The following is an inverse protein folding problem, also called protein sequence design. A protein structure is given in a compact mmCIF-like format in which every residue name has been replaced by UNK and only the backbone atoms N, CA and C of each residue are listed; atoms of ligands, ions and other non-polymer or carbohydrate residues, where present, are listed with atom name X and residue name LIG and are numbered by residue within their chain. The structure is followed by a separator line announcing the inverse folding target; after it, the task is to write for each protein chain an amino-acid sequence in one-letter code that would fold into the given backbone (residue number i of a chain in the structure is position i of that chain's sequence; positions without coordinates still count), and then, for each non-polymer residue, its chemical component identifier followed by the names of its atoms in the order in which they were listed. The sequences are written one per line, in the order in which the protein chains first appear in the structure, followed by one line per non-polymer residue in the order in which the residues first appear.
data_IF_689006308805
#
_entry.id   IF_689006308805
#
_cell.length_a   1.000
_cell.length_b   1.000
_cell.length_c   1.000
_cell.angle_alpha   90.00
_cell.angle_beta   90.00
_cell.angle_gamma   90.00
#
_symmetry.space_group_name_H-M   'P 1'
#
loop_
_entity.id
_entity.type
_entity.pdbx_description
1 polymer ?
#
# COMPACT_ATOMS: atom_id res chain seq x y z
N UNK A 1 33.76 91.62 -23.79
CA UNK A 1 32.42 92.62 -23.39
C UNK A 1 31.45 91.43 -23.63
N UNK A 2 30.07 90.66 -22.81
CA UNK A 2 29.41 90.71 -22.57
C UNK A 2 28.43 88.90 -23.50
N UNK A 3 27.86 88.61 -23.21
CA UNK A 3 26.77 88.25 -21.83
C UNK A 3 26.45 86.93 -22.19
N UNK A 4 26.25 86.08 -20.81
CA UNK A 4 25.37 84.56 -20.44
C UNK A 4 24.31 85.76 -20.66
N UNK A 5 23.52 84.39 -21.23
CA UNK A 5 22.39 83.88 -20.32
C UNK A 5 21.59 82.55 -21.42
N UNK A 6 21.22 81.82 -19.85
CA UNK A 6 20.78 80.89 -19.75
C UNK A 6 18.99 80.76 -20.43
N UNK A 7 18.47 79.28 -21.12
CA UNK A 7 16.68 79.27 -20.58
C UNK A 7 17.20 78.05 -21.49
N UNK A 8 17.28 76.67 -20.51
CA UNK A 8 16.08 76.00 -20.15
C UNK A 8 14.87 75.90 -20.73
N UNK A 9 14.98 74.45 -21.08
CA UNK A 9 13.76 73.87 -22.02
C UNK A 9 14.13 72.15 -20.56
N UNK A 10 13.26 72.15 -19.78
CA UNK A 10 13.60 71.41 -18.72
C UNK A 10 12.65 70.11 -19.04
N UNK A 11 13.46 69.14 -19.63
CA UNK A 11 13.52 67.60 -19.36
C UNK A 11 13.67 67.35 -18.15
N UNK A 12 12.11 67.38 -17.50
CA UNK A 12 12.07 66.56 -15.56
C UNK A 12 11.80 64.80 -15.96
N UNK A 13 13.54 65.05 -16.04
CA UNK A 13 13.68 63.09 -16.17
C UNK A 13 12.91 62.90 -14.44
N UNK A 14 11.86 62.26 -14.90
CA UNK A 14 11.53 61.59 -13.13
C UNK A 14 12.28 59.99 -13.25
N UNK A 15 13.24 60.50 -12.88
CA UNK A 15 13.90 59.06 -11.91
C UNK A 15 12.88 59.21 -10.75
N UNK A 16 11.95 58.11 -11.20
CA UNK A 16 11.06 57.12 -10.24
C UNK A 16 12.45 56.49 -9.35
N UNK A 17 12.73 56.71 -8.51
CA UNK A 17 13.32 56.04 -7.50
C UNK A 17 12.45 54.99 -6.42
N UNK A 18 11.65 54.07 -7.23
CA UNK A 18 11.37 53.05 -6.24
C UNK A 18 12.36 52.65 -5.39
N UNK A 19 12.71 53.24 -4.33
CA UNK A 19 13.28 52.08 -3.67
C UNK A 19 13.55 51.10 -3.60
N UNK A 20 14.68 50.21 -3.92
CA UNK A 20 15.03 48.93 -3.70
C UNK A 20 14.48 48.04 -2.71
N UNK A 21 14.55 48.59 -1.26
CA UNK A 21 12.91 48.36 -0.62
C UNK A 21 12.10 47.73 -0.86
N UNK A 22 10.90 49.02 -1.60
CA UNK A 22 9.62 48.54 -2.05
C UNK A 22 9.39 47.31 -3.15
N UNK A 23 10.34 47.08 -3.41
CA UNK A 23 9.89 45.84 -4.39
C UNK A 23 10.55 44.68 -4.14
N UNK A 24 11.05 45.16 -3.07
CA UNK A 24 11.24 43.55 -2.10
C UNK A 24 9.98 43.15 -0.85
N UNK A 25 9.07 44.22 -0.21
CA UNK A 25 7.90 44.00 0.23
C UNK A 25 6.75 43.45 -0.60
N UNK A 26 6.83 44.08 -1.65
CA UNK A 26 5.58 43.81 -2.52
C UNK A 26 5.78 42.54 -3.33
N UNK A 27 6.45 41.95 -3.89
CA UNK A 27 7.56 41.21 -4.47
C UNK A 27 7.01 39.44 -3.22
N UNK A 28 7.34 39.91 -1.31
CA UNK A 28 7.20 39.03 -0.93
C UNK A 28 5.69 38.67 -0.18
N UNK A 29 4.93 39.98 -0.34
CA UNK A 29 3.45 39.52 -0.23
C UNK A 29 2.60 38.84 -0.96
N UNK A 30 3.23 38.85 -2.93
CA UNK A 30 2.96 38.09 -4.05
C UNK A 30 3.47 36.56 -3.70
N UNK A 31 4.32 36.21 -2.72
CA UNK A 31 4.53 34.71 -2.66
C UNK A 31 3.38 34.36 -1.75
N UNK A 32 3.73 35.18 -1.16
CA UNK A 32 2.30 34.92 0.46
C UNK A 32 0.96 34.42 -0.05
N UNK A 33 0.18 35.08 -0.77
CA UNK A 33 -1.02 35.34 -1.29
C UNK A 33 -0.79 34.50 -2.59
N UNK A 34 -0.19 34.46 -3.51
CA UNK A 34 -0.21 33.48 -4.98
C UNK A 34 1.28 32.85 -4.97
N UNK A 35 1.76 32.00 -4.34
CA UNK A 35 2.73 31.19 -4.32
C UNK A 35 3.93 31.00 -5.65
N UNK A 36 3.25 30.58 -6.39
CA UNK A 36 3.59 30.74 -8.38
C UNK A 36 3.81 31.88 -8.55
N UNK A 37 2.87 32.79 -8.69
CA UNK A 37 3.17 33.71 -9.30
C UNK A 37 4.30 34.92 -8.60
N UNK A 38 3.82 34.74 -7.37
CA UNK A 38 5.29 35.68 -6.89
C UNK A 38 6.75 35.29 -7.32
N UNK A 39 6.92 34.18 -7.33
CA UNK A 39 8.15 33.69 -8.01
C UNK A 39 8.23 33.91 -9.11
N UNK A 40 7.31 33.55 -10.11
CA UNK A 40 7.53 34.56 -11.78
C UNK A 40 7.70 35.80 -11.65
N UNK A 41 7.22 36.40 -10.74
CA UNK A 41 7.35 38.09 -10.50
C UNK A 41 9.00 38.37 -9.99
N UNK A 42 9.55 37.54 -9.08
CA UNK A 42 10.21 37.94 -8.53
C UNK A 42 12.00 37.25 -9.84
N UNK A 43 11.75 36.34 -10.40
CA UNK A 43 12.34 36.05 -11.26
C UNK A 43 12.30 36.54 -12.65
N UNK A 44 11.38 37.68 -12.94
CA UNK A 44 11.21 38.28 -14.32
C UNK A 44 11.88 39.76 -13.69
N UNK A 45 12.32 39.85 -12.64
CA UNK A 45 12.22 41.67 -11.85
C UNK A 45 13.75 40.95 -11.78
N UNK A 46 14.50 39.98 -11.91
CA UNK A 46 15.55 39.61 -11.41
C UNK A 46 15.99 39.55 -9.87
N UNK A 47 15.32 39.50 -9.10
CA UNK A 47 15.45 39.89 -7.44
C UNK A 47 16.36 38.89 -6.75
N UNK A 48 16.73 37.90 -7.58
CA UNK A 48 17.28 36.78 -6.89
C UNK A 48 18.86 36.79 -7.44
N UNK A 49 19.94 36.71 -7.08
CA UNK A 49 21.35 36.83 -7.65
C UNK A 49 21.00 35.16 -8.82
N UNK A 50 21.90 34.88 -9.28
CA UNK A 50 22.01 34.17 -10.70
C UNK A 50 22.36 32.42 -9.71
N UNK A 51 23.06 32.32 -8.71
CA UNK A 51 23.37 30.93 -7.69
C UNK A 51 21.79 30.36 -7.58
N UNK A 52 21.13 31.78 -6.33
CA UNK A 52 20.22 31.52 -5.67
C UNK A 52 19.07 31.00 -6.81
N UNK A 53 18.79 31.64 -7.95
CA UNK A 53 17.90 31.38 -8.87
C UNK A 53 17.81 29.60 -9.79
N UNK A 54 19.59 29.45 -9.81
CA UNK A 54 19.07 27.93 -9.65
C UNK A 54 18.84 26.89 -8.29
N UNK A 55 19.09 27.45 -7.35
CA UNK A 55 19.07 26.92 -5.96
C UNK A 55 17.34 26.77 -5.90
N UNK A 56 16.58 27.69 -6.40
CA UNK A 56 15.07 27.40 -6.14
C UNK A 56 14.85 27.04 -7.59
N UNK A 57 15.08 27.12 -8.99
CA UNK A 57 14.86 26.05 -9.99
C UNK A 57 14.65 24.35 -9.40
N UNK A 58 16.19 24.35 -8.61
CA UNK A 58 16.12 22.82 -8.62
C UNK A 58 15.13 22.28 -7.24
N UNK A 59 15.27 23.31 -6.25
CA UNK A 59 13.93 23.39 -5.23
C UNK A 59 12.31 23.04 -5.83
N UNK A 60 12.24 23.44 -6.98
CA UNK A 60 10.58 23.34 -7.61
C UNK A 60 10.74 22.24 -8.17
N UNK A 61 12.13 22.21 -8.71
CA UNK A 61 12.03 20.79 -9.57
C UNK A 61 12.18 19.46 -8.55
N UNK A 62 12.91 19.58 -7.24
CA UNK A 62 12.46 18.42 -6.32
C UNK A 62 11.12 17.94 -5.61
N UNK A 63 10.32 19.35 -5.44
CA UNK A 63 9.26 19.36 -4.75
C UNK A 63 8.31 18.57 -5.56
N UNK A 64 8.40 19.44 -7.06
CA UNK A 64 7.46 18.06 -8.46
C UNK A 64 7.66 17.32 -8.11
N UNK A 65 8.57 16.26 -8.44
CA UNK A 65 9.27 14.87 -8.27
C UNK A 65 8.66 14.37 -7.14
N UNK A 66 8.47 14.83 -5.80
CA UNK A 66 8.43 14.49 -4.75
C UNK A 66 6.32 14.74 -4.70
N UNK A 67 5.87 15.89 -5.39
CA UNK A 67 4.42 16.20 -5.57
C UNK A 67 3.80 14.61 -6.18
N UNK A 68 4.29 14.52 -7.24
CA UNK A 68 4.41 13.19 -8.36
C UNK A 68 4.11 12.05 -7.49
N UNK A 69 5.65 11.50 -7.21
CA UNK A 69 5.33 10.59 -6.03
C UNK A 69 4.54 10.03 -5.52
N UNK A 70 4.36 11.02 -4.26
CA UNK A 70 3.33 10.91 -3.44
C UNK A 70 1.95 10.94 -3.50
N UNK A 71 1.25 11.65 -5.33
CA UNK A 71 0.48 11.18 -5.99
C UNK A 71 0.06 9.77 -6.76
N UNK A 72 1.42 9.01 -7.25
CA UNK A 72 1.18 7.96 -7.77
C UNK A 72 1.41 7.02 -6.75
N UNK A 73 2.34 7.13 -5.49
CA UNK A 73 2.30 5.98 -4.33
C UNK A 73 1.85 6.55 -3.24
N UNK A 74 0.72 7.14 -3.02
CA UNK A 74 0.68 7.92 -1.56
C UNK A 74 0.82 6.83 0.09
N UNK A 75 1.45 5.70 -0.38
CA UNK A 75 1.41 4.35 0.98
C UNK A 75 2.78 4.44 0.87
N UNK A 76 3.72 5.14 0.37
CA UNK A 76 5.01 4.78 0.05
C UNK A 76 5.72 5.03 1.80
N UNK A 77 5.59 5.99 2.40
CA UNK A 77 6.09 5.92 3.78
C UNK A 77 5.86 4.82 4.78
N UNK A 78 4.53 4.85 4.25
CA UNK A 78 4.10 3.87 5.21
C UNK A 78 3.90 1.95 5.07
N UNK A 79 4.22 2.08 3.64
CA UNK A 79 4.83 0.75 3.32
C UNK A 79 6.47 0.32 3.57
N UNK A 80 7.31 0.96 3.30
CA UNK A 80 8.71 1.21 3.87
C UNK A 80 8.59 1.55 5.53
N UNK A 81 7.63 1.90 6.55
CA UNK A 81 7.66 1.52 7.69
C UNK A 81 7.49 0.54 8.02
N UNK A 82 6.62 -0.28 7.51
CA UNK A 82 6.06 -1.83 7.62
C UNK A 82 6.80 -2.58 7.47
N UNK A 83 7.69 -2.60 6.10
CA UNK A 83 9.17 -3.54 5.63
C UNK A 83 9.93 -3.42 6.34
N UNK A 84 9.99 -1.68 6.90
CA UNK A 84 11.27 -2.19 7.96
C UNK A 84 10.75 -2.81 9.35
N UNK A 85 9.99 -2.81 9.72
CA UNK A 85 9.47 -3.38 10.76
C UNK A 85 9.62 -5.33 10.50
N UNK A 86 9.30 -5.07 9.50
CA UNK A 86 9.11 -6.88 9.08
C UNK A 86 10.47 -7.20 9.19
N UNK A 87 11.61 -6.61 8.54
CA UNK A 87 12.58 -6.89 7.83
C UNK A 87 13.58 -7.11 9.61
N UNK A 88 13.39 -6.14 10.57
CA UNK A 88 13.54 -6.63 11.78
C UNK A 88 13.20 -7.41 12.85
N UNK A 89 11.70 -7.51 12.36
CA UNK A 89 10.99 -8.60 12.81
C UNK A 89 11.45 -9.92 12.76
N UNK A 90 11.86 -10.19 11.41
CA UNK A 90 12.80 -11.57 10.46
C UNK A 90 13.60 -11.92 11.23
N UNK A 91 14.56 -10.56 11.65
CA UNK A 91 15.73 -10.98 11.86
C UNK A 91 16.07 -10.80 13.43
N UNK A 92 14.89 -10.53 14.33
CA UNK A 92 15.07 -11.21 15.61
C UNK A 92 14.12 -12.38 15.84
N UNK A 93 13.08 -12.75 14.61
CA UNK A 93 12.55 -14.03 15.35
C UNK A 93 13.22 -15.17 14.45
N UNK A 94 14.57 -15.64 14.41
CA UNK A 94 15.92 -15.98 13.87
C UNK A 94 14.53 -17.78 12.97
N UNK A 95 13.43 -18.09 13.65
CA UNK A 95 12.73 -19.52 13.16
C UNK A 95 12.25 -18.97 11.83
N UNK A 96 12.13 -17.88 11.40
CA UNK A 96 11.08 -17.47 10.70
C UNK A 96 12.54 -17.19 9.18
N UNK A 97 13.69 -18.03 9.86
CA UNK A 97 14.71 -17.65 8.36
C UNK A 97 14.90 -16.62 7.74
N UNK A 98 14.86 -16.24 6.72
CA UNK A 98 15.70 -14.93 5.59
C UNK A 98 14.26 -14.16 5.45
N UNK A 99 14.33 -12.57 5.49
CA UNK A 99 13.01 -11.86 4.89
C UNK A 99 13.30 -12.43 3.52
N UNK A 100 12.16 -12.23 3.17
CA UNK A 100 11.91 -12.29 1.39
C UNK A 100 11.36 -11.24 0.54
N UNK A 101 9.98 -10.78 0.74
CA UNK A 101 8.53 -9.97 0.25
C UNK A 101 8.07 -9.53 1.24
N UNK A 102 7.59 -8.10 1.17
CA UNK A 102 6.42 -7.99 1.65
C UNK A 102 5.38 -7.19 1.06
N UNK A 103 3.70 -7.71 0.96
CA UNK A 103 2.90 -7.72 -0.14
C UNK A 103 2.07 -7.02 0.46
N UNK A 104 1.20 -5.36 0.28
CA UNK A 104 0.18 -5.01 0.95
C UNK A 104 -0.98 -5.95 0.24
N UNK A 105 -2.00 -6.16 1.06
CA UNK A 105 -3.28 -7.29 0.84
C UNK A 105 -4.31 -6.16 0.36
N UNK A 106 -4.53 -6.04 -0.57
CA UNK A 106 -5.92 -4.89 -0.60
C UNK A 106 -6.80 -5.49 -0.70
N UNK A 107 -7.51 -6.01 0.44
CA UNK A 107 -8.79 -6.52 0.66
C UNK A 107 -9.16 -5.49 0.66
N UNK A 108 -11.12 -5.36 0.74
CA UNK A 108 -11.93 -4.22 0.71
C UNK A 108 -12.27 -3.67 2.03
N UNK A 109 -11.48 -4.04 3.00
CA UNK A 109 -11.21 -3.49 4.30
C UNK A 109 -11.15 -2.04 4.35
N UNK A 110 -12.36 -1.57 4.27
CA UNK A 110 -12.70 0.18 4.20
C UNK A 110 -12.79 0.28 6.30
N UNK A 111 -12.52 -0.51 7.05
CA UNK A 111 -11.93 -0.04 8.51
C UNK A 111 -11.09 0.95 8.81
N UNK A 112 -11.13 2.67 8.43
CA UNK A 112 -10.82 3.35 7.84
C UNK A 112 -8.87 3.19 8.39
N UNK A 113 -8.55 2.31 9.34
CA UNK A 113 -7.20 2.89 10.07
C UNK A 113 -6.64 1.34 9.82
N UNK A 114 -6.86 0.16 9.26
CA UNK A 114 -6.20 -0.97 9.70
C UNK A 114 -5.83 -1.48 7.93
N UNK A 115 -4.61 -1.81 7.31
CA UNK A 115 -4.01 -3.04 6.37
C UNK A 115 -3.84 -3.78 6.75
N UNK A 116 -3.21 -4.83 5.97
CA UNK A 116 -3.12 -6.41 5.84
C UNK A 116 -1.65 -6.34 4.80
N UNK A 117 -0.62 -7.04 5.12
CA UNK A 117 0.46 -7.50 4.36
C UNK A 117 1.17 -8.95 4.76
N UNK A 118 1.15 -9.64 3.79
CA UNK A 118 1.76 -10.75 3.64
C UNK A 118 3.62 -10.54 3.96
N UNK A 119 3.64 -10.92 4.73
CA UNK A 119 5.24 -10.84 4.37
C UNK A 119 5.71 -12.89 4.54
N UNK A 120 6.45 -12.76 3.25
CA UNK A 120 6.94 -13.72 2.32
C UNK A 120 8.55 -14.07 3.56
N UNK A 121 8.87 -15.12 4.11
CA UNK A 121 9.66 -15.48 4.28
C UNK A 121 10.66 -16.74 4.00
N UNK A 122 11.80 -17.29 4.04
CA UNK A 122 12.68 -18.52 3.34
C UNK A 122 11.73 -19.67 4.02
N UNK A 123 10.80 -19.95 5.10
CA UNK A 123 10.36 -20.51 5.36
C UNK A 123 8.86 -20.72 5.83
N UNK A 124 8.14 -19.79 5.85
CA UNK A 124 6.39 -20.16 5.74
C UNK A 124 5.76 -17.90 5.42
N UNK A 125 4.67 -18.24 4.96
CA UNK A 125 4.42 -16.72 5.14
C UNK A 125 3.66 -16.45 6.32
N UNK A 126 3.63 -15.24 5.99
CA UNK A 126 3.02 -14.71 7.94
C UNK A 126 2.01 -13.60 7.13
N UNK A 127 0.98 -13.43 8.08
CA UNK A 127 0.02 -12.36 7.77
C UNK A 127 0.52 -11.10 9.06
N UNK A 128 0.74 -9.96 8.39
CA UNK A 128 0.92 -8.69 9.54
C UNK A 128 0.26 -7.77 9.27
N UNK A 129 -0.84 -7.07 10.54
CA UNK A 129 -1.73 -6.20 10.93
C UNK A 129 -1.26 -4.97 11.25
N UNK A 130 -1.53 -3.94 10.45
CA UNK A 130 -0.99 -3.09 10.89
C UNK A 130 -2.11 -1.44 11.46
N UNK A 131 -2.64 -1.47 12.38
CA UNK A 131 -3.27 -0.08 12.58
C UNK A 131 -2.44 1.22 12.02
N UNK A 132 -3.41 2.35 11.26
CA UNK A 132 -3.34 3.46 10.86
C UNK A 132 -3.62 4.66 11.92
N UNK A 133 -3.02 4.91 13.33
CA UNK A 133 -3.46 6.31 14.00
C UNK A 133 -2.63 7.53 13.54
N UNK A 134 -3.27 8.23 13.19
CA UNK A 134 -2.82 9.80 13.16
C UNK A 134 -1.39 9.75 11.96
N UNK A 135 -1.47 8.88 11.06
CA UNK A 135 -0.20 8.33 9.72
C UNK A 135 0.63 7.78 10.85
N UNK A 136 0.76 6.67 11.79
CA UNK A 136 1.68 6.12 12.15
C UNK A 136 1.36 4.74 12.07
N UNK A 137 1.73 3.83 11.55
CA UNK A 137 1.46 2.33 11.64
C UNK A 137 2.24 2.08 13.17
N UNK A 138 1.26 1.55 13.51
CA UNK A 138 1.38 0.20 14.53
C UNK A 138 1.34 -1.05 14.58
N UNK A 139 2.51 -2.00 14.51
CA UNK A 139 2.23 -3.31 14.03
C UNK A 139 0.84 -3.96 15.53
N UNK A 140 0.19 -4.82 15.17
CA UNK A 140 -1.35 -5.10 16.12
C UNK A 140 -0.62 -6.74 16.16
N UNK A 141 -0.61 -7.50 15.21
CA UNK A 141 0.01 -8.70 15.43
C UNK A 141 0.59 -9.59 13.97
N UNK A 142 1.18 -10.11 14.47
CA UNK A 142 2.22 -11.34 13.12
C UNK A 142 1.69 -12.40 13.45
N UNK A 143 0.91 -13.33 12.44
CA UNK A 143 0.24 -14.42 12.64
C UNK A 143 0.77 -15.23 11.04
N UNK A 144 1.34 -16.34 11.59
CA UNK A 144 1.72 -17.65 10.17
C UNK A 144 0.37 -18.04 9.84
N UNK A 145 0.25 -17.78 8.69
CA UNK A 145 -0.63 -18.29 7.73
C UNK A 145 -0.02 -19.59 7.00
N UNK A 146 -0.56 -21.21 7.15
CA UNK A 146 -0.83 -21.69 6.11
C UNK A 146 -1.24 -23.36 6.89
N UNK A 147 -0.55 -24.56 6.58
CA UNK A 147 -0.83 -25.75 7.38
C UNK A 147 -0.63 -25.70 8.61
N UNK A 148 0.29 -24.69 9.54
CA UNK A 148 0.19 -24.44 11.23
C UNK A 148 -0.28 -23.20 11.32
N UNK A 149 -1.66 -22.48 11.62
CA UNK A 149 -1.51 -21.31 11.65
C UNK A 149 -1.11 -21.16 13.30
N UNK A 150 -0.39 -20.49 13.72
CA UNK A 150 0.02 -19.91 14.71
C UNK A 150 0.54 -18.42 15.06
N UNK A 151 -0.20 -17.66 16.09
CA UNK A 151 0.12 -16.50 16.76
C UNK A 151 1.33 -16.28 17.12
N UNK A 152 2.20 -15.54 16.22
CA UNK A 152 3.86 -15.47 16.64
C UNK A 152 3.90 -14.15 17.76
N UNK A 153 2.95 -13.01 16.86
CA UNK A 153 2.67 -11.48 18.36
C UNK A 153 1.26 -11.02 17.92
N UNK A 154 1.06 -10.34 19.06
CA UNK A 154 -0.35 -9.87 19.15
C UNK A 154 -0.10 -8.82 20.51
N UNK A 155 -0.39 -7.64 19.74
CA UNK A 155 -0.51 -6.49 21.01
C UNK A 155 -2.14 -7.11 21.49
N UNK A 156 -2.47 -6.29 22.79
CA UNK A 156 -3.21 -6.50 23.82
C UNK A 156 -4.76 -5.94 23.44
N UNK A 157 -4.57 -4.39 22.63
CA UNK A 157 -5.28 -4.02 21.65
C UNK A 157 -6.28 -4.79 21.09
N UNK A 158 -5.67 -6.02 20.56
CA UNK A 158 -6.42 -6.90 19.49
C UNK A 158 -6.68 -8.47 20.11
N UNK A 159 -7.70 -8.82 20.63
CA UNK A 159 -8.46 -9.17 21.56
C UNK A 159 -8.55 -10.59 21.09
N UNK A 160 -7.75 -11.32 19.94
CA UNK A 160 -8.14 -12.46 18.90
C UNK A 160 -8.42 -13.46 19.68
N UNK A 161 -9.38 -14.66 20.03
CA UNK A 161 -9.27 -15.80 20.05
C UNK A 161 -8.41 -16.43 19.49
N UNK A 162 -7.78 -17.28 20.38
CA UNK A 162 -6.49 -18.02 19.65
C UNK A 162 -7.14 -19.27 18.58
N UNK A 163 -8.16 -19.44 18.89
CA UNK A 163 -8.43 -21.15 18.34
C UNK A 163 -9.49 -20.65 16.73
N UNK A 164 -8.94 -19.19 16.27
CA UNK A 164 -9.35 -18.99 14.97
C UNK A 164 -8.90 -18.27 13.98
N UNK A 165 -8.39 -19.08 12.95
CA UNK A 165 -7.98 -18.22 11.91
C UNK A 165 -7.97 -16.90 12.02
N UNK A 166 -6.60 -16.19 12.10
CA UNK A 166 -6.68 -14.72 11.64
C UNK A 166 -7.56 -14.08 10.58
N UNK A 167 -7.18 -15.13 9.57
CA UNK A 167 -8.16 -13.99 8.05
C UNK A 167 -9.93 -14.15 8.20
N UNK A 168 -10.21 -15.27 9.20
CA UNK A 168 -11.46 -15.32 9.53
C UNK A 168 -12.07 -14.71 10.58
N UNK A 169 -11.48 -14.51 11.44
CA UNK A 169 -11.64 -13.30 12.62
C UNK A 169 -11.84 -12.11 12.10
N UNK A 170 -11.13 -11.71 11.43
CA UNK A 170 -10.71 -10.18 10.61
C UNK A 170 -12.03 -10.29 10.01
N UNK A 171 -12.43 -10.83 8.52
CA UNK A 171 -13.36 -11.24 7.49
C UNK A 171 -14.88 -11.35 8.58
N UNK A 172 -15.03 -11.50 9.42
CA UNK A 172 -16.32 -11.38 10.39
C UNK A 172 -16.28 -10.03 10.84
N UNK A 173 -15.18 -9.42 11.54
CA UNK A 173 -15.17 -8.38 11.95
C UNK A 173 -15.92 -7.00 11.24
N UNK A 174 -15.22 -7.18 9.47
CA UNK A 174 -15.76 -6.60 8.84
C UNK A 174 -16.83 -6.74 8.25
N UNK A 175 -17.71 -7.86 7.99
CA UNK A 175 -19.13 -7.81 7.86
C UNK A 175 -19.75 -8.34 8.75
N UNK A 176 -19.45 -7.63 10.19
CA UNK A 176 -20.43 -8.09 11.44
C UNK A 176 -22.16 -7.57 11.67
N UNK A 177 -22.20 -6.83 10.33
CA UNK A 177 -23.93 -6.74 10.44
C UNK A 177 -24.30 -8.09 9.57
N UNK A 178 -23.60 -8.71 9.09
CA UNK A 178 -24.19 -10.24 8.35
C UNK A 178 -23.75 -11.31 9.22
N UNK A 179 -22.22 -11.13 9.79
CA UNK A 179 -22.31 -12.81 10.55
C UNK A 179 -22.31 -12.23 11.81
N UNK A 180 -22.57 -11.35 12.48
CA UNK A 180 -22.65 -10.74 14.09
C UNK A 180 -21.43 -11.01 14.52
N UNK A 181 -21.61 -11.40 16.01
CA UNK A 181 -20.23 -11.56 16.67
C UNK A 181 -19.75 -12.99 17.28
N UNK A 182 -18.43 -13.38 16.95
CA UNK A 182 -18.16 -14.96 17.08
C UNK A 182 -18.12 -15.09 18.47
N UNK A 183 -18.87 -16.36 18.82
CA UNK A 183 -19.23 -16.97 19.90
C UNK A 183 -18.57 -18.05 20.55
N UNK A 184 -18.47 -18.71 19.43
CA UNK A 184 -17.59 -20.19 19.48
C UNK A 184 -16.32 -20.51 18.06
N UNK A 185 -15.50 -21.37 18.11
CA UNK A 185 -14.88 -21.78 17.24
C UNK A 185 -14.73 -22.82 17.30
N UNK A 186 -14.67 -23.75 16.45
CA UNK A 186 -14.61 -25.31 16.51
C UNK A 186 -13.09 -25.44 15.52
N UNK A 187 -12.52 -26.71 16.31
CA UNK A 187 -11.48 -27.18 16.08
C UNK A 187 -11.40 -28.00 14.56
N UNK A 188 -11.15 -27.01 13.53
CA UNK A 188 -10.78 -28.20 12.48
C UNK A 188 -9.67 -27.63 11.45
N UNK A 189 -9.32 -29.07 10.43
CA UNK A 189 -8.19 -28.57 10.12
C UNK A 189 -7.90 -27.74 8.48
N UNK A 190 -7.07 -27.20 9.10
CA UNK A 190 -6.86 -26.22 7.49
C UNK A 190 -7.06 -26.79 6.02
N UNK A 191 -8.17 -26.36 5.13
CA UNK A 191 -8.35 -25.10 5.62
C UNK A 191 -9.76 -24.78 5.38
N UNK A 192 -10.20 -25.44 6.01
CA UNK A 192 -12.05 -25.33 6.99
C UNK A 192 -11.69 -24.92 8.68
N UNK A 193 -12.22 -23.95 8.75
CA UNK A 193 -12.97 -23.92 9.91
C UNK A 193 -14.72 -23.39 10.00
N UNK A 194 -15.27 -24.19 11.36
CA UNK A 194 -16.39 -23.82 11.81
C UNK A 194 -16.31 -22.96 12.68
N UNK A 195 -17.77 -22.06 12.63
CA UNK A 195 -17.69 -20.50 13.33
C UNK A 195 -19.28 -20.38 13.76
N UNK A 196 -18.94 -20.75 15.47
CA UNK A 196 -20.68 -20.39 15.79
C UNK A 196 -20.76 -18.65 15.80
N UNK A 197 -21.65 -17.78 15.38
CA UNK A 197 -21.64 -16.64 15.87
C UNK A 197 -22.89 -15.97 16.31
N UNK A 198 -22.78 -15.16 16.44
CA UNK A 198 -24.99 -14.75 16.89
C UNK A 198 -25.85 -14.21 15.87
N UNK A 199 -25.24 -14.62 14.41
CA UNK A 199 -26.33 -14.84 13.42
C UNK A 199 -26.34 -16.20 12.78
N UNK A 200 -25.41 -17.09 12.94
CA UNK A 200 -25.80 -18.43 12.27
C UNK A 200 -24.58 -19.43 12.49
N UNK A 201 -24.57 -20.35 12.42
CA UNK A 201 -23.06 -21.60 12.05
C UNK A 201 -22.11 -21.20 10.65
N UNK A 202 -21.41 -21.13 10.69
CA UNK A 202 -20.71 -21.00 9.05
C UNK A 202 -19.37 -21.95 9.40
N UNK A 203 -19.37 -22.78 8.08
CA UNK A 203 -18.08 -22.99 7.61
C UNK A 203 -17.26 -22.19 6.57
N UNK A 204 -16.37 -21.90 7.07
CA UNK A 204 -15.63 -20.77 6.60
C UNK A 204 -14.33 -21.80 5.69
N UNK A 205 -13.87 -21.39 4.51
CA UNK A 205 -12.80 -21.88 3.98
C UNK A 205 -11.88 -20.92 3.53
N UNK A 206 -10.56 -21.01 4.05
CA UNK A 206 -9.60 -20.12 4.09
C UNK A 206 -8.44 -20.70 2.85
N UNK A 207 -7.75 -20.03 2.18
CA UNK A 207 -6.91 -20.49 1.27
C UNK A 207 -6.00 -18.73 0.63
N UNK A 208 -5.02 -18.77 0.62
CA UNK A 208 -4.21 -17.75 0.82
C UNK A 208 -3.97 -16.86 1.79
N UNK A 209 -4.37 -17.47 2.74
CA UNK A 209 -4.41 -16.04 3.87
C UNK A 209 -6.00 -15.29 3.57
N UNK A 210 -6.76 -15.52 3.52
CA UNK A 210 -7.93 -15.14 2.63
C UNK A 210 -9.04 -15.91 2.97
N UNK A 211 -10.46 -15.48 3.37
CA UNK A 211 -11.37 -16.49 3.31
C UNK A 211 -11.91 -16.54 1.93
N UNK A 212 -12.04 -17.70 1.25
CA UNK A 212 -12.31 -17.81 -0.40
C UNK A 212 -13.56 -18.10 -0.70
N UNK A 213 -14.31 -19.12 0.39
CA UNK A 213 -15.94 -19.67 0.49
C UNK A 213 -16.46 -19.76 1.70
N UNK A 214 -17.48 -19.42 1.79
CA UNK A 214 -18.33 -19.53 3.39
C UNK A 214 -19.23 -19.96 2.81
N UNK A 215 -19.51 -21.20 3.60
CA UNK A 215 -21.43 -22.23 3.48
C UNK A 215 -21.70 -21.53 5.30
N UNK A 216 -23.37 -21.67 4.68
CA UNK A 216 -24.09 -21.21 5.82
C UNK A 216 -24.70 -22.62 6.27
N UNK A 217 -25.05 -23.05 7.33
CA UNK A 217 -24.93 -24.42 7.99
C UNK A 217 -26.35 -24.42 8.52
N UNK A 218 -27.05 -24.53 7.99
CA UNK A 218 -28.55 -24.89 8.67
C UNK A 218 -29.17 -26.44 8.72
N UNK A 219 -29.31 -27.11 10.29
CA UNK A 219 -29.20 -28.38 10.25
C UNK A 219 -28.18 -29.23 9.51
N UNK A 220 -28.41 -30.11 8.71
CA UNK A 220 -27.53 -31.04 8.34
C UNK A 220 -26.68 -30.50 6.58
N UNK A 221 -27.96 -29.10 6.25
CA UNK A 221 -27.25 -28.30 4.86
C UNK A 221 -26.03 -27.48 4.91
N UNK A 222 -25.78 -27.56 3.92
CA UNK A 222 -24.49 -26.75 3.46
C UNK A 222 -24.96 -25.46 2.45
N UNK A 223 -25.26 -24.55 2.28
CA UNK A 223 -25.25 -23.25 1.53
C UNK A 223 -24.14 -22.03 1.13
N UNK A 224 -24.15 -22.51 0.35
CA UNK A 224 -23.13 -21.15 -0.62
C UNK A 224 -23.71 -19.98 -0.15
N UNK A 225 -22.90 -19.14 0.76
CA UNK A 225 -23.23 -17.97 0.30
C UNK A 225 -22.04 -16.80 0.21
N UNK A 226 -20.78 -16.99 -0.01
CA UNK A 226 -19.80 -16.29 -0.33
C UNK A 226 -18.96 -17.43 -0.91
N UNK A 227 -18.52 -16.90 -2.32
CA UNK A 227 -17.22 -17.36 -2.92
C UNK A 227 -16.15 -16.62 -3.91
N UNK A 228 -15.27 -16.11 -3.28
CA UNK A 228 -14.18 -15.32 -4.44
C UNK A 228 -14.31 -15.95 -5.76
N UNK A 229 -14.17 -14.95 -6.62
CA UNK A 229 -13.69 -15.46 -7.83
C UNK A 229 -12.45 -16.08 -8.21
N UNK A 230 -12.19 -17.14 -9.37
CA UNK A 230 -11.00 -17.38 -9.79
C UNK A 230 -9.83 -16.19 -9.46
N UNK A 231 -10.11 -15.47 -10.56
CA UNK A 231 -9.25 -14.17 -11.30
C UNK A 231 -8.92 -13.20 -10.19
N UNK A 232 -9.61 -13.35 -9.05
CA UNK A 232 -9.21 -12.54 -7.76
C UNK A 232 -8.05 -13.06 -6.73
N UNK A 233 -8.13 -14.68 -6.98
CA UNK A 233 -6.86 -15.64 -6.27
C UNK A 233 -5.68 -15.42 -6.63
N UNK A 234 -5.33 -14.56 -7.88
CA UNK A 234 -4.09 -14.69 -8.71
C UNK A 234 -3.22 -13.50 -8.27
N UNK A 235 -1.69 -13.71 -8.19
CA UNK A 235 -0.77 -12.96 -7.84
C UNK A 235 -1.53 -11.66 -9.51
N UNK A 236 -1.26 -10.07 -8.74
CA UNK A 236 -2.09 -9.02 -9.83
C UNK A 236 -0.61 -9.30 -11.03
N UNK A 237 0.54 -9.37 -10.78
CA UNK A 237 1.08 -9.81 -12.12
C UNK A 237 1.15 -10.71 -12.49
N UNK A 238 0.88 -12.12 -12.51
CA UNK A 238 0.62 -13.08 -12.64
C UNK A 238 -0.61 -13.40 -13.89
N UNK A 239 -1.91 -12.48 -13.35
CA UNK A 239 -2.88 -12.26 -13.83
C UNK A 239 -2.83 -10.90 -15.43
N UNK A 240 -1.88 -10.30 -15.17
CA UNK A 240 -0.89 -9.14 -16.21
C UNK A 240 -0.96 -10.19 -17.24
N UNK A 241 0.41 -11.31 -16.85
CA UNK A 241 0.68 -12.54 -17.86
C UNK A 241 -0.12 -13.11 -18.40
N UNK A 242 -1.42 -13.87 -18.11
CA UNK A 242 -2.13 -15.03 -18.22
C UNK A 242 -3.19 -14.59 -19.43
N UNK A 243 -3.56 -12.91 -19.17
CA UNK A 243 -3.93 -11.85 -20.25
C UNK A 243 -3.61 -11.97 -21.65
N UNK A 244 -2.34 -11.86 -21.24
CA UNK A 244 -1.76 -12.48 -22.83
C UNK A 244 -2.01 -13.27 -23.75
N UNK A 245 -2.17 -13.16 -24.61
CA UNK A 245 -2.84 -14.29 -25.97
C UNK A 245 -2.10 -15.48 -26.05
N UNK A 246 -0.92 -15.32 -25.31
CA UNK A 246 0.00 -16.70 -25.40
C UNK A 246 -0.26 -17.74 -24.18
N UNK A 247 -1.02 -17.35 -22.98
CA UNK A 247 -1.26 -18.71 -22.63
C UNK A 247 -2.96 -18.81 -22.50
N UNK A 248 -3.65 -18.03 -22.91
CA UNK A 248 -5.29 -18.31 -23.16
C UNK A 248 -6.05 -18.21 -21.78
N UNK A 249 -7.20 -18.48 -21.92
CA UNK A 249 -8.16 -18.12 -20.51
C UNK A 249 -7.80 -18.80 -19.23
N UNK A 250 -7.84 -18.46 -18.11
CA UNK A 250 -7.71 -19.29 -16.95
C UNK A 250 -8.75 -20.03 -16.35
N UNK A 251 -9.16 -21.39 -16.55
CA UNK A 251 -9.64 -21.82 -15.88
C UNK A 251 -9.84 -22.33 -14.93
N UNK A 252 -8.83 -22.54 -13.96
CA UNK A 252 -8.47 -23.15 -12.59
C UNK A 252 -7.43 -22.28 -11.98
N UNK A 253 -6.85 -22.42 -10.89
CA UNK A 253 -5.67 -22.25 -10.11
C UNK A 253 -5.60 -23.14 -9.02
N UNK A 254 -4.65 -24.18 -9.34
CA UNK A 254 -4.14 -25.54 -8.98
C UNK A 254 -3.79 -26.09 -7.68
N UNK A 255 -2.66 -24.67 -7.41
CA UNK A 255 -1.93 -24.48 -6.11
C UNK A 255 -1.00 -23.41 -5.81
N UNK A 256 -0.89 -22.98 -5.00
CA UNK A 256 0.31 -22.24 -4.43
C UNK A 256 1.49 -22.70 -3.36
N UNK A 257 2.54 -22.81 -3.72
CA UNK A 257 3.54 -22.62 -3.32
C UNK A 257 4.33 -21.53 -2.67
N UNK A 258 5.07 -21.88 -1.63
CA UNK A 258 6.34 -20.71 -1.33
C UNK A 258 7.65 -21.70 -1.60
N UNK A 259 8.52 -21.04 -2.44
CA UNK A 259 10.04 -21.76 -2.24
C UNK A 259 10.88 -20.74 -2.31
N UNK A 260 12.21 -21.18 -1.89
CA UNK A 260 13.53 -20.28 -0.82
C UNK A 260 13.53 -19.01 -1.27
N UNK A 261 13.17 -18.72 -2.94
CA UNK A 261 13.70 -17.83 -3.45
C UNK A 261 12.51 -16.77 -4.06
N UNK A 262 11.01 -17.43 -4.25
CA UNK A 262 10.26 -16.85 -4.61
C UNK A 262 8.54 -17.45 -4.14
N UNK A 263 7.95 -17.31 -5.56
CA UNK A 263 6.49 -17.02 -4.93
C UNK A 263 5.89 -18.10 -5.95
N UNK A 264 5.41 -19.88 -6.04
CA UNK A 264 4.95 -20.03 -7.38
C UNK A 264 3.48 -20.63 -7.23
N UNK A 265 2.90 -20.41 -8.23
CA UNK A 265 1.64 -20.71 -8.52
C UNK A 265 1.16 -21.66 -9.78
N UNK A 266 0.52 -22.49 -9.46
CA UNK A 266 0.34 -23.61 -10.41
C UNK A 266 -0.90 -23.18 -11.15
N UNK A 267 -1.37 -23.56 -12.46
CA UNK A 267 -2.43 -23.20 -13.43
C UNK A 267 -3.07 -23.81 -14.25
N UNK A 268 -3.88 -23.95 -14.47
CA UNK A 268 -4.95 -25.03 -15.59
C UNK A 268 -4.96 -23.62 -16.33
N UNK A 269 -5.22 -23.76 -17.93
CA UNK A 269 -5.65 -22.83 -18.69
C UNK A 269 -6.44 -23.77 -19.80
N UNK A 270 -6.38 -23.05 -20.89
CA UNK A 270 -7.39 -24.40 -22.09
C UNK A 270 -6.27 -24.42 -23.14
N UNK A 271 -5.02 -23.65 -23.08
CA UNK A 271 -3.49 -24.48 -23.78
C UNK A 271 -2.92 -25.04 -22.62
N UNK A 272 -3.05 -25.60 -21.43
CA UNK A 272 -2.01 -26.33 -20.84
C UNK A 272 -1.94 -26.02 -19.42
N UNK A 273 -1.44 -26.23 -18.68
CA UNK A 273 -1.13 -26.17 -17.40
C UNK A 273 0.34 -25.40 -17.47
N UNK A 274 0.48 -24.62 -16.47
CA UNK A 274 1.87 -23.60 -16.68
C UNK A 274 2.18 -23.34 -14.98
N UNK A 275 3.30 -23.31 -14.34
CA UNK A 275 3.74 -22.84 -13.68
C UNK A 275 4.23 -21.70 -13.75
N UNK A 276 4.01 -20.67 -12.61
CA UNK A 276 4.86 -19.28 -13.04
C UNK A 276 5.57 -18.89 -11.04
N UNK A 277 6.61 -18.44 -11.46
CA UNK A 277 7.39 -18.49 -10.25
C UNK A 277 7.75 -16.82 -10.53
N UNK A 278 7.48 -16.04 -9.05
CA UNK A 278 7.69 -15.09 -8.77
C UNK A 278 8.53 -14.62 -7.89
N UNK A 279 10.15 -14.48 -8.20
CA UNK A 279 11.78 -14.62 -7.61
C UNK A 279 11.13 -13.55 -6.26
N UNK A 280 12.00 -13.56 -5.38
CA UNK A 280 11.99 -12.28 -4.49
C UNK A 280 12.78 -11.40 -5.12
N UNK A 281 13.37 -11.07 -6.05
CA UNK A 281 14.25 -9.95 -6.92
C UNK A 281 13.22 -9.51 -8.09
N UNK A 282 11.68 -10.07 -8.22
CA UNK A 282 10.76 -9.40 -8.80
C UNK A 282 11.24 -10.10 -10.47
N UNK A 283 11.82 -11.07 -10.53
CA UNK A 283 11.78 -11.49 -12.06
C UNK A 283 10.50 -12.99 -11.91
N UNK A 284 10.04 -12.64 -13.14
CA UNK A 284 8.82 -13.90 -13.41
C UNK A 284 9.53 -14.66 -14.38
N UNK A 285 9.57 -16.17 -13.72
CA UNK A 285 9.40 -17.20 -14.89
C UNK A 285 8.30 -18.27 -14.89
N UNK A 286 7.98 -18.42 -16.35
CA UNK A 286 6.97 -18.95 -16.33
C UNK A 286 7.55 -20.77 -17.09
N UNK A 287 7.00 -22.10 -16.90
CA UNK A 287 7.05 -23.11 -17.47
C UNK A 287 5.62 -23.66 -17.73
N UNK A 288 5.86 -24.37 -18.61
CA UNK A 288 4.68 -25.42 -18.86
C UNK A 288 4.96 -26.39 -19.06
#
# INVERSE_FOLDING_TARGET
MFNNNNNILGFKDEHVNLSQKDINWKSFKWILLFFPYGIYYMFKNKAFNRPLRWFIVILITLLTISIADTLINPDRVLNSQVEQFAKDFVNEHKEMGGFGEIDEIKDDYRGKNYRKYFLYTSVDKYLIYVDIINNKSEVEGVYQVGKKSKTIYQTKSLDMPKDILPSIYFFIKENEKTYGTVKEAKKCLYPYQEITTSNGNYLFVVDYGRVIKIYNIEGNNRHIIYEVQVDELILPEFNKILKTNKYGPLQEVLAYDLEKDGQVEYFRTDKGHYKFKKSFDGTITVYK
#
